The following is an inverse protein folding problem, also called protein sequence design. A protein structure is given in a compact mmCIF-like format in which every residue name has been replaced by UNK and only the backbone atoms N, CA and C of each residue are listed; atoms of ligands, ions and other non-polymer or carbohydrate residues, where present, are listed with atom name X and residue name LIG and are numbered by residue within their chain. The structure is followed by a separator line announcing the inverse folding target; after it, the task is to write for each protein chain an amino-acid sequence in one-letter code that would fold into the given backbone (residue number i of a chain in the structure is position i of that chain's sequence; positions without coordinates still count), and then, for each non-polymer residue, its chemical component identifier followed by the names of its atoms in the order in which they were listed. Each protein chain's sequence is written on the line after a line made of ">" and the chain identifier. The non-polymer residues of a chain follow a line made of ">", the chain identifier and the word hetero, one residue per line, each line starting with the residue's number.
data_IF_190264259772
#
_entry.id   IF_190264259772
#
_cell.length_a   1.000
_cell.length_b   1.000
_cell.length_c   1.000
_cell.angle_alpha   90.00
_cell.angle_beta   90.00
_cell.angle_gamma   90.00
#
_symmetry.space_group_name_H-M   'P 1'
#
loop_
_entity.id
_entity.type
_entity.pdbx_description
1 polymer ?
#
# COMPACT_ATOMS: atom_id res chain seq x y z
N UNK A 1 -12.04 -7.03 11.47
CA UNK A 1 -10.45 -6.81 11.54
C UNK A 1 -10.34 -5.44 11.53
N UNK A 2 -10.60 -4.69 10.56
CA UNK A 2 -10.95 -3.29 10.93
C UNK A 2 -11.08 -2.15 12.17
N UNK A 3 -12.04 -3.20 13.08
CA UNK A 3 -12.11 -2.82 14.15
C UNK A 3 -11.13 -2.06 15.19
N UNK A 4 -9.91 -2.62 14.95
CA UNK A 4 -8.49 -2.57 16.11
C UNK A 4 -7.76 -1.01 15.30
N UNK A 5 -8.00 -0.63 14.28
CA UNK A 5 -7.30 0.40 13.41
C UNK A 5 -7.85 1.54 14.28
N UNK A 6 -6.98 2.49 14.62
CA UNK A 6 -6.94 4.25 14.75
C UNK A 6 -7.80 4.80 13.87
N UNK A 7 -8.83 5.98 14.07
CA UNK A 7 -9.50 6.55 13.29
C UNK A 7 -8.20 7.67 12.29
N UNK A 8 -6.86 7.87 13.02
CA UNK A 8 -6.08 8.51 12.69
C UNK A 8 -5.54 7.81 10.98
N UNK A 9 -5.39 6.35 11.57
CA UNK A 9 -4.98 5.05 10.29
C UNK A 9 -6.10 4.82 9.34
N UNK A 10 -7.46 4.88 9.34
CA UNK A 10 -8.51 4.48 8.41
C UNK A 10 -8.06 4.97 6.92
N UNK A 11 -7.82 6.17 6.93
CA UNK A 11 -6.93 6.66 5.66
C UNK A 11 -6.39 6.00 4.63
N UNK A 12 -5.22 5.42 5.75
CA UNK A 12 -4.45 4.66 5.09
C UNK A 12 -4.66 3.54 5.22
N UNK A 13 -5.29 2.63 5.57
CA UNK A 13 -6.12 1.39 5.13
C UNK A 13 -6.73 1.22 4.41
N UNK A 14 -7.27 2.69 4.07
CA UNK A 14 -8.16 2.56 2.54
C UNK A 14 -7.31 3.03 1.11
N UNK A 15 -6.64 3.39 2.01
CA UNK A 15 -5.17 3.77 0.41
C UNK A 15 -4.81 2.35 -0.16
N UNK A 16 -4.33 1.48 0.83
CA UNK A 16 -3.64 0.40 0.89
C UNK A 16 -4.48 -0.65 0.12
N UNK A 17 -5.52 -0.93 1.03
CA UNK A 17 -7.05 -2.11 0.66
C UNK A 17 -7.40 -1.56 -1.09
N UNK A 18 -7.11 0.25 -1.22
CA UNK A 18 -7.58 0.17 -2.72
C UNK A 18 -6.08 -0.10 -3.92
N UNK A 19 -4.79 0.19 -3.57
CA UNK A 19 -3.64 -0.30 -4.01
C UNK A 19 -3.64 -1.54 -4.17
N UNK A 20 -4.03 -2.40 -3.07
CA UNK A 20 -3.66 -4.21 -3.10
C UNK A 20 -4.72 -4.69 -4.56
N UNK A 21 -5.88 -3.85 -4.54
CA UNK A 21 -7.05 -4.70 -5.10
C UNK A 21 -6.88 -4.15 -6.33
N UNK A 22 -6.14 -2.54 -6.81
CA UNK A 22 -6.15 -2.35 -8.25
C UNK A 22 -4.38 -3.41 -8.37
N UNK A 23 -3.74 -3.58 -7.93
CA UNK A 23 -2.96 -4.42 -8.38
C UNK A 23 -3.13 -5.65 -8.84
N UNK A 24 -3.96 -6.83 -7.96
CA UNK A 24 -4.43 -7.46 -8.15
C UNK A 24 -5.20 -7.92 -8.98
N UNK A 25 -6.33 -6.60 -9.85
CA UNK A 25 -7.01 -6.57 -10.34
C UNK A 25 -6.30 -6.38 -12.22
N UNK A 26 -4.77 -5.69 -12.20
CA UNK A 26 -3.88 -5.66 -13.12
C UNK A 26 -3.27 -7.44 -13.30
N UNK A 27 -2.93 -8.19 -11.97
CA UNK A 27 -2.97 -9.62 -11.78
C UNK A 27 -3.33 -10.37 -12.85
N UNK A 28 -4.91 -10.10 -12.27
CA UNK A 28 -5.89 -10.96 -13.02
C UNK A 28 -6.39 -10.78 -14.53
N UNK A 29 -5.70 -9.01 -14.32
CA UNK A 29 -6.28 -8.99 -16.19
C UNK A 29 -5.17 -9.43 -17.15
N UNK A 30 -3.71 -9.59 -16.64
CA UNK A 30 -2.96 -10.25 -17.26
C UNK A 30 -2.33 -9.41 -18.37
N UNK A 31 -2.74 -8.41 -19.11
CA UNK A 31 -2.50 -7.43 -20.03
C UNK A 31 -2.36 -6.08 -19.22
N UNK A 32 -1.70 -6.03 -18.63
CA UNK A 32 -0.85 -4.24 -18.04
C UNK A 32 0.23 -4.12 -18.58
N UNK A 33 0.60 -3.05 -18.49
CA UNK A 33 2.18 -2.02 -18.86
C UNK A 33 2.34 -1.31 -17.45
N UNK A 34 3.91 -0.88 -17.80
CA UNK A 34 4.78 -0.03 -17.08
C UNK A 34 3.46 1.03 -16.90
N UNK A 35 3.12 2.03 -17.27
CA UNK A 35 1.99 2.69 -17.15
C UNK A 35 0.84 2.98 -16.38
N UNK A 36 0.49 1.62 -16.62
CA UNK A 36 -0.49 0.99 -15.38
C UNK A 36 0.05 1.11 -13.91
N UNK A 37 1.60 0.58 -13.77
CA UNK A 37 1.88 0.47 -12.56
C UNK A 37 2.48 1.73 -12.05
N UNK A 38 2.72 2.77 -12.68
CA UNK A 38 3.12 4.12 -12.53
C UNK A 38 2.25 4.50 -11.19
N UNK A 39 0.87 4.90 -11.82
CA UNK A 39 0.21 5.81 -10.77
C UNK A 39 -0.26 4.76 -9.55
N UNK A 40 0.34 3.57 -9.31
CA UNK A 40 -0.10 3.02 -8.24
C UNK A 40 1.22 2.84 -7.76
N UNK A 41 2.64 3.35 -8.50
CA UNK A 41 3.45 3.30 -8.16
C UNK A 41 3.53 4.79 -6.95
N UNK A 42 2.97 5.81 -7.37
CA UNK A 42 2.97 6.70 -6.67
C UNK A 42 1.84 6.88 -5.67
N UNK A 43 1.01 6.25 -5.56
CA UNK A 43 -0.07 5.73 -4.50
C UNK A 43 0.55 5.11 -3.68
N UNK A 44 1.55 4.35 -3.76
CA UNK A 44 2.38 3.62 -2.63
C UNK A 44 3.02 4.55 -1.55
N UNK A 45 4.26 5.20 -3.04
CA UNK A 45 5.10 6.31 -2.40
C UNK A 45 4.72 7.35 -1.36
N UNK A 46 3.14 7.68 -1.28
CA UNK A 46 2.62 8.55 -0.60
C UNK A 46 2.30 8.04 0.65
N UNK A 47 2.10 7.00 1.09
CA UNK A 47 2.09 5.88 1.89
C UNK A 47 3.01 5.92 2.51
N UNK A 48 4.33 5.61 1.81
CA UNK A 48 5.48 5.48 2.18
C UNK A 48 5.94 6.60 3.14
N UNK A 49 5.96 7.54 2.26
CA UNK A 49 6.00 9.21 3.00
C UNK A 49 5.57 9.48 4.22
N UNK A 50 4.64 8.71 4.89
CA UNK A 50 4.32 8.59 5.99
C UNK A 50 4.74 7.72 6.87
N UNK A 51 5.20 6.64 6.37
CA UNK A 51 5.74 5.40 6.91
C UNK A 51 6.90 5.86 7.36
N UNK A 52 7.61 6.46 8.11
CA UNK A 52 8.66 6.77 8.82
C UNK A 52 9.20 6.16 9.94
N UNK A 53 10.67 5.52 10.06
CA UNK A 53 11.26 4.80 11.21
C UNK A 53 10.40 3.73 11.18
N UNK A 54 9.92 2.86 10.41
CA UNK A 54 8.66 1.67 11.00
C UNK A 54 7.55 1.94 11.36
N UNK A 55 7.11 3.05 11.13
CA UNK A 55 5.95 3.71 11.79
C UNK A 55 5.34 4.83 10.83
N UNK A 56 3.92 4.73 10.81
CA UNK A 56 2.77 5.44 10.62
C UNK A 56 2.76 6.73 11.14
N UNK A 57 3.34 8.46 10.95
CA UNK A 57 3.55 9.37 11.79
C UNK A 57 2.24 10.20 11.15
N UNK A 58 0.69 9.65 11.48
CA UNK A 58 -0.58 10.13 11.56
C UNK A 58 -0.61 11.15 12.56
N UNK A 59 -0.28 12.01 12.95
CA UNK A 59 -0.02 13.22 13.78
C UNK A 59 0.07 13.11 14.90
N UNK A 60 1.19 13.25 15.12
CA UNK A 60 1.82 13.61 16.68
C UNK A 60 2.82 12.31 16.97
N UNK A 61 3.29 12.24 17.82
CA UNK A 61 4.93 11.49 18.15
C UNK A 61 3.99 9.81 19.25
N UNK A 62 2.20 9.63 18.97
CA UNK A 62 2.04 8.41 19.41
C UNK A 62 2.21 7.27 18.60
N UNK A 63 1.77 6.12 18.56
CA UNK A 63 1.93 4.82 17.76
C UNK A 63 0.46 4.13 17.89
N UNK A 64 -0.26 5.09 16.89
CA UNK A 64 -1.63 4.30 16.73
C UNK A 64 -1.49 2.77 17.13
N UNK A 65 -3.04 2.30 17.49
CA UNK A 65 -3.34 0.33 17.65
C UNK A 65 -3.75 0.65 15.79
N UNK A 66 -3.04 -0.79 15.56
CA UNK A 66 -3.22 -1.58 14.43
C UNK A 66 -2.50 -1.18 13.13
N UNK A 67 -1.48 -0.42 13.50
CA UNK A 67 0.03 0.10 12.85
C UNK A 67 0.66 -1.16 11.82
N UNK A 68 0.61 -1.90 12.64
CA UNK A 68 1.41 -3.52 12.26
C UNK A 68 0.93 -3.96 11.34
N UNK A 69 -0.72 -4.24 10.66
CA UNK A 69 -1.52 -4.91 10.34
C UNK A 69 -1.30 -3.96 8.85
N UNK A 70 -1.43 -2.67 9.18
CA UNK A 70 -0.86 -1.56 7.79
C UNK A 70 0.62 -1.69 7.23
N UNK A 71 1.44 -1.92 8.19
CA UNK A 71 3.14 -2.19 7.73
C UNK A 71 3.44 -3.80 6.99
N UNK A 72 2.05 -4.38 7.41
CA UNK A 72 1.89 -5.53 6.18
C UNK A 72 1.57 -5.57 5.38
N UNK A 73 0.20 -4.44 5.17
CA UNK A 73 -0.53 -4.46 3.68
C UNK A 73 0.33 -3.84 2.38
N UNK A 74 0.99 -3.24 3.54
CA UNK A 74 1.88 -1.84 2.61
C UNK A 74 2.73 -2.89 2.25
N UNK A 75 3.83 -3.54 3.20
CA UNK A 75 4.98 -4.69 2.42
C UNK A 75 4.51 -5.48 1.58
N UNK A 76 3.01 -5.97 1.39
CA UNK A 76 2.64 -6.98 0.79
C UNK A 76 1.92 -6.15 -0.30
N UNK A 77 1.25 -5.14 -0.66
CA UNK A 77 1.48 -3.98 -1.71
C UNK A 77 2.73 -3.66 -2.61
N UNK A 78 3.84 -3.36 -2.04
CA UNK A 78 5.43 -3.39 -2.62
C UNK A 78 5.83 -4.63 -3.39
N UNK A 79 5.50 -5.80 -2.21
CA UNK A 79 5.91 -7.17 -3.32
C UNK A 79 5.09 -7.34 -4.16
N UNK A 80 3.13 -7.12 -4.50
CA UNK A 80 2.51 -7.45 -5.41
C UNK A 80 3.10 -6.59 -6.45
N UNK A 81 3.50 -5.21 -6.49
CA UNK A 81 4.10 -4.47 -7.20
C UNK A 81 5.34 -4.79 -7.94
N UNK A 82 6.30 -4.97 -7.23
CA UNK A 82 7.52 -5.59 -7.58
C UNK A 82 7.34 -7.01 -8.28
N UNK A 83 6.36 -7.76 -8.09
CA UNK A 83 6.15 -9.37 -8.74
C UNK A 83 5.86 -8.80 -10.15
N UNK A 84 4.43 -7.60 -10.43
CA UNK A 84 4.08 -7.35 -11.45
C UNK A 84 5.17 -6.57 -12.47
N UNK A 85 5.77 -5.97 -11.88
CA UNK A 85 7.24 -5.37 -12.92
C UNK A 85 7.80 -6.49 -13.19
N UNK A 86 8.61 -7.01 -12.78
CA UNK A 86 9.07 -8.45 -13.14
C UNK A 86 8.33 -9.37 -13.81
N UNK A 87 7.24 -9.56 -13.82
CA UNK A 87 6.25 -9.67 -14.60
C UNK A 87 6.11 -9.50 -16.44
N UNK A 88 6.39 -8.04 -16.52
CA UNK A 88 6.59 -7.44 -17.65
C UNK A 88 7.97 -7.78 -18.45
N UNK A 89 7.14 -7.89 -19.70
CA UNK A 89 8.21 -7.89 -20.80
C UNK A 89 9.40 -7.30 -21.15
N UNK A 90 10.30 -7.09 -21.06
CA UNK A 90 11.41 -6.19 -21.26
C UNK A 90 11.51 -5.52 -22.80
#
# INVERSE_FOLDING_TARGET
>A
MADHIAPSLKPVYQKLTGITNDLDTLKKRGNYSSSDLEPIQDRLREVDEIYVDGKFVVGGNEVPAGQAVLAEMLNDAHGLLDDLQDALPE
#
